data_IF_930402330905
#
_entry.id   IF_930402330905
#
_cell.length_a   1.000
_cell.length_b   1.000
_cell.length_c   1.000
_cell.angle_alpha   90.00
_cell.angle_beta   90.00
_cell.angle_gamma   90.00
#
_symmetry.space_group_name_H-M   'P 1'
#
loop_
_entity.id
_entity.type
_entity.pdbx_description
1 polymer ?
#
# COMPACT_ATOMS: atom_id res chain seq x y z
N UNK A 1 44.78 8.31 14.49
CA UNK A 1 43.34 8.13 14.13
C UNK A 1 43.22 6.30 14.81
N UNK A 2 41.99 6.61 15.70
CA UNK A 2 41.31 5.32 16.72
C UNK A 2 40.35 5.15 15.71
N UNK A 3 40.75 3.46 15.45
CA UNK A 3 39.94 2.56 15.36
C UNK A 3 38.26 1.99 15.42
N UNK A 4 38.21 2.53 16.55
CA UNK A 4 36.70 2.19 17.45
C UNK A 4 35.91 3.55 16.95
N UNK A 5 36.43 4.37 16.52
CA UNK A 5 35.29 5.66 16.22
C UNK A 5 34.61 5.00 14.72
N UNK A 6 35.54 4.63 13.77
CA UNK A 6 35.09 3.81 12.44
C UNK A 6 33.83 2.83 12.93
N UNK A 7 34.25 1.54 13.99
CA UNK A 7 33.03 0.38 14.31
C UNK A 7 31.79 1.00 14.93
N UNK A 8 32.06 2.22 15.92
CA UNK A 8 30.59 2.47 16.35
C UNK A 8 29.88 3.32 15.20
N UNK A 9 30.33 3.49 14.15
CA UNK A 9 29.22 4.49 12.91
C UNK A 9 28.64 2.83 11.74
N UNK A 10 29.80 1.53 11.75
CA UNK A 10 29.61 0.67 10.76
C UNK A 10 28.64 0.03 11.50
N UNK A 11 28.73 -0.28 12.85
CA UNK A 11 27.12 -1.05 13.64
C UNK A 11 26.26 -0.53 13.71
N UNK A 12 26.19 0.93 13.81
CA UNK A 12 24.85 1.73 13.59
C UNK A 12 24.60 1.98 12.39
N UNK A 13 24.58 1.86 11.34
CA UNK A 13 24.00 1.26 9.91
C UNK A 13 23.83 0.03 9.46
N UNK A 14 24.49 -0.89 10.22
CA UNK A 14 24.17 -2.32 10.35
C UNK A 14 22.96 -2.34 11.08
N UNK A 15 22.69 -1.93 11.69
CA UNK A 15 21.63 -2.11 12.78
C UNK A 15 20.64 -1.61 12.19
N UNK A 16 20.88 -0.30 11.89
CA UNK A 16 19.78 0.32 11.14
C UNK A 16 19.11 -0.39 9.52
N UNK A 17 20.23 -0.87 9.19
CA UNK A 17 19.40 -1.36 8.03
C UNK A 17 18.78 -2.89 7.88
N UNK A 18 18.83 -3.54 9.37
CA UNK A 18 17.95 -4.86 10.06
C UNK A 18 16.62 -3.81 10.36
N UNK A 19 16.42 -2.94 11.29
CA UNK A 19 15.42 -2.46 11.53
C UNK A 19 14.60 -1.93 10.43
N UNK A 20 15.17 -1.29 9.20
CA UNK A 20 14.09 -1.04 8.30
C UNK A 20 13.64 -2.02 7.44
N UNK A 21 14.77 -3.17 7.04
CA UNK A 21 14.26 -4.53 6.56
C UNK A 21 12.41 -4.88 7.28
N UNK A 22 13.12 -4.96 8.58
CA UNK A 22 11.95 -5.72 9.97
C UNK A 22 10.92 -4.79 9.37
N UNK A 23 10.70 -3.43 9.61
CA UNK A 23 9.84 -2.67 9.67
C UNK A 23 9.12 -2.68 7.70
N UNK A 24 9.30 -3.19 6.83
CA UNK A 24 9.14 -3.65 5.18
C UNK A 24 8.11 -4.67 5.68
N UNK A 25 8.25 -5.65 6.35
CA UNK A 25 7.63 -7.22 6.74
C UNK A 25 6.38 -6.87 7.30
N UNK A 26 6.48 -5.81 8.22
CA UNK A 26 5.25 -5.78 9.63
C UNK A 26 4.11 -5.12 8.88
N UNK A 27 3.76 -4.78 7.44
CA UNK A 27 3.24 -3.62 6.74
C UNK A 27 1.97 -4.39 5.46
N UNK A 28 1.74 -5.34 5.39
CA UNK A 28 0.66 -6.57 4.20
C UNK A 28 -0.41 -5.98 4.64
N UNK A 29 -1.08 -4.69 4.87
CA UNK A 29 -2.65 -4.58 5.29
C UNK A 29 -2.98 -3.92 4.21
N UNK A 30 -2.55 -3.38 3.50
CA UNK A 30 -2.61 -2.54 2.47
C UNK A 30 -3.12 -2.58 0.63
N UNK A 31 -2.84 -3.85 0.49
CA UNK A 31 -2.67 -4.04 -0.96
C UNK A 31 -3.89 -4.95 -1.18
N UNK A 32 -5.13 -5.30 -0.66
CA UNK A 32 -6.03 -5.82 -0.63
C UNK A 32 -6.79 -5.01 -1.73
N UNK A 33 -6.58 -4.45 -2.58
CA UNK A 33 -7.40 -3.53 -3.71
C UNK A 33 -8.02 -4.35 -4.46
N UNK A 34 -9.19 -5.40 -4.51
CA UNK A 34 -9.87 -5.73 -5.69
C UNK A 34 -9.89 -4.86 -6.80
N UNK A 35 -9.82 -6.37 -7.95
CA UNK A 35 -9.58 -5.50 -9.32
C UNK A 35 -10.80 -4.62 -10.02
N UNK A 36 -10.24 -3.54 -10.43
CA UNK A 36 -11.75 -2.59 -11.05
C UNK A 36 -12.78 -3.17 -11.94
N UNK A 37 -13.12 -3.36 -11.35
CA UNK A 37 -14.44 -4.14 -12.51
C UNK A 37 -15.00 -5.55 -11.82
N UNK A 38 -14.17 -5.71 -10.69
CA UNK A 38 -14.53 -7.43 -10.45
C UNK A 38 -16.04 -7.13 -9.49
N UNK A 39 -16.34 -8.17 -9.22
CA UNK A 39 -18.21 -8.48 -8.23
C UNK A 39 -18.11 -7.84 -7.18
N UNK A 40 -16.35 -8.12 -6.18
CA UNK A 40 -15.95 -7.46 -5.33
C UNK A 40 -15.68 -6.17 -4.95
N UNK A 41 -15.09 -5.65 -6.16
CA UNK A 41 -14.70 -4.02 -6.37
C UNK A 41 -16.19 -3.43 -6.56
N UNK A 42 -17.34 -3.70 -7.21
CA UNK A 42 -18.35 -3.43 -7.55
C UNK A 42 -19.05 -2.76 -6.38
N UNK A 43 -19.35 -3.99 -5.83
CA UNK A 43 -19.94 -4.44 -4.37
C UNK A 43 -19.39 -2.88 -3.24
N UNK A 44 -18.31 -3.26 -3.30
CA UNK A 44 -17.47 -2.63 -2.11
C UNK A 44 -17.63 -1.14 -2.27
N UNK A 45 -17.61 -0.28 -4.14
CA UNK A 45 -17.28 0.86 -4.38
C UNK A 45 -18.68 1.15 -4.28
N UNK A 46 -19.57 0.48 -4.40
CA UNK A 46 -21.60 0.61 -4.18
C UNK A 46 -21.86 1.10 -2.85
N UNK A 47 -21.16 -0.07 -1.91
CA UNK A 47 -21.26 0.77 -0.47
C UNK A 47 -20.12 1.91 0.06
N UNK A 48 -19.25 2.28 -0.85
CA UNK A 48 -18.74 3.46 -0.38
C UNK A 48 -19.70 4.92 -1.05
N UNK A 49 -19.44 6.08 -0.09
CA UNK A 49 -20.40 7.22 -0.35
C UNK A 49 -19.78 7.89 -2.22
N UNK A 50 -20.79 8.16 -2.43
CA UNK A 50 -20.87 8.71 -4.11
C UNK A 50 -19.69 10.10 -4.08
N UNK A 51 -19.93 10.72 -2.99
CA UNK A 51 -18.84 11.73 -2.75
C UNK A 51 -16.90 11.69 -2.62
N UNK A 52 -16.95 10.15 -2.23
CA UNK A 52 -15.90 9.78 -2.02
C UNK A 52 -15.14 9.58 -3.14
N UNK A 53 -16.18 8.94 -4.81
CA UNK A 53 -15.57 8.56 -5.64
C UNK A 53 -14.60 9.37 -6.75
N UNK A 54 -13.84 9.14 -7.10
CA UNK A 54 -12.66 9.65 -7.87
C UNK A 54 -13.21 9.16 -9.35
N UNK A 55 -13.31 10.65 -10.16
CA UNK A 55 -13.86 10.37 -11.69
C UNK A 55 -13.43 8.91 -11.91
N UNK A 56 -12.58 8.64 -12.30
CA UNK A 56 -12.40 7.20 -12.52
C UNK A 56 -13.13 6.15 -11.97
N UNK A 57 -13.26 5.95 -10.80
CA UNK A 57 -13.86 4.87 -9.86
C UNK A 57 -15.04 4.97 -10.79
N UNK A 58 -16.10 6.69 -10.95
CA UNK A 58 -17.09 6.66 -11.37
C UNK A 58 -16.98 5.97 -12.61
N UNK A 59 -16.34 6.31 -13.52
CA UNK A 59 -16.56 6.10 -15.23
C UNK A 59 -16.72 4.58 -15.23
N UNK A 60 -15.68 3.80 -14.43
CA UNK A 60 -14.92 2.48 -14.48
C UNK A 60 -16.42 1.70 -13.81
N UNK A 61 -17.28 2.01 -12.43
CA UNK A 61 -18.19 1.91 -12.32
C UNK A 61 -19.32 1.77 -13.05
N UNK A 62 -19.25 2.13 -14.04
CA UNK A 62 -20.68 2.74 -15.08
C UNK A 62 -20.65 1.38 -16.08
N UNK A 63 -19.11 1.43 -16.36
CA UNK A 63 -18.36 0.45 -17.83
C UNK A 63 -18.66 -0.88 -16.94
N UNK A 64 -18.57 -1.12 -15.69
CA UNK A 64 -18.08 -2.98 -15.56
C UNK A 64 -19.15 -3.23 -14.43
N UNK A 65 -19.88 -2.49 -14.01
CA UNK A 65 -20.75 -2.72 -12.72
C UNK A 65 -22.30 -2.34 -13.51
N UNK A 66 -22.30 -1.26 -13.96
CA UNK A 66 -23.98 -1.08 -14.91
C UNK A 66 -23.89 -1.47 -16.20
N UNK A 67 -23.05 -1.01 -17.10
CA UNK A 67 -23.59 -1.15 -18.55
C UNK A 67 -22.87 -2.32 -19.00
N UNK A 68 -22.89 -3.65 -18.20
CA UNK A 68 -22.73 -5.21 -18.29
C UNK A 68 -23.70 -5.65 -19.33
#
# INVERSE_FOLDING_TARGET
MNRNLQYEDQAMFRTFSKILIAALFALPLVACEAEVGSKEWCNDLKEKPKGDWTANEAADFAKHCVFK
#
